data_IF_473804783872
#
_entry.id   IF_473804783872
#
_cell.length_a   1.000
_cell.length_b   1.000
_cell.length_c   1.000
_cell.angle_alpha   90.00
_cell.angle_beta   90.00
_cell.angle_gamma   90.00
#
_symmetry.space_group_name_H-M   'P 1'
#
loop_
_entity.id
_entity.type
_entity.pdbx_description
1 polymer ?
#
# COMPACT_ATOMS: atom_id res chain seq x y z
N UNK A 1 1.55 8.62 -55.12
CA UNK A 1 2.47 10.36 -54.43
C UNK A 1 2.49 9.95 -53.10
N UNK A 2 3.44 9.66 -52.49
CA UNK A 2 3.49 9.42 -51.11
C UNK A 2 3.67 11.03 -50.45
N UNK A 3 3.39 12.01 -49.56
CA UNK A 3 3.64 12.73 -49.02
C UNK A 3 4.61 12.26 -47.61
N UNK A 4 5.60 12.51 -47.52
CA UNK A 4 6.34 12.56 -46.16
C UNK A 4 5.61 13.09 -44.73
N UNK A 5 5.59 12.58 -43.55
CA UNK A 5 4.82 13.35 -42.55
C UNK A 5 4.76 14.50 -42.26
N UNK A 6 4.46 15.28 -41.92
CA UNK A 6 4.96 16.58 -41.84
C UNK A 6 4.58 17.07 -40.62
N UNK A 7 5.86 17.88 -39.65
CA UNK A 7 5.53 17.60 -38.32
C UNK A 7 5.79 19.66 -38.56
N UNK A 8 4.75 20.34 -37.47
CA UNK A 8 4.44 21.78 -37.36
C UNK A 8 4.99 22.29 -36.08
N UNK A 9 6.05 23.10 -36.08
CA UNK A 9 6.64 23.76 -35.27
C UNK A 9 6.09 25.35 -34.70
N UNK A 10 5.33 25.72 -33.80
CA UNK A 10 4.44 26.71 -33.71
C UNK A 10 4.98 27.26 -32.10
N UNK A 11 4.88 28.64 -31.97
CA UNK A 11 5.43 28.83 -31.08
C UNK A 11 4.08 29.38 -30.20
N UNK A 12 3.04 27.83 -29.76
CA UNK A 12 2.07 28.04 -29.04
C UNK A 12 2.11 28.55 -27.30
N UNK A 13 1.32 29.61 -27.03
CA UNK A 13 1.23 30.10 -25.52
C UNK A 13 0.97 28.77 -24.75
N UNK A 14 2.38 28.71 -23.80
CA UNK A 14 2.19 27.36 -22.85
C UNK A 14 0.61 26.86 -22.29
N UNK A 15 0.68 26.22 -21.90
CA UNK A 15 -0.74 25.80 -20.88
C UNK A 15 -0.44 26.12 -19.59
N UNK A 16 -1.83 27.05 -18.78
CA UNK A 16 -1.34 27.20 -17.27
C UNK A 16 -1.23 26.90 -16.59
N UNK A 17 -1.18 24.89 -16.75
CA UNK A 17 -1.15 24.42 -15.55
C UNK A 17 0.25 24.17 -14.24
N UNK A 18 -0.02 24.95 -13.34
CA UNK A 18 0.74 25.05 -12.32
C UNK A 18 1.62 23.95 -12.15
N UNK A 19 1.17 22.67 -12.31
CA UNK A 19 1.80 21.23 -12.31
C UNK A 19 2.94 21.29 -13.67
N UNK A 20 2.64 21.62 -14.32
CA UNK A 20 3.31 21.77 -15.68
C UNK A 20 5.08 22.21 -15.60
N UNK A 21 5.96 21.55 -15.58
CA UNK A 21 7.01 22.47 -15.86
C UNK A 21 8.01 21.79 -16.71
N UNK A 22 9.34 22.39 -17.29
CA UNK A 22 10.29 21.91 -17.95
C UNK A 22 10.23 20.55 -18.15
N UNK A 23 10.23 20.40 -17.51
CA UNK A 23 10.78 18.16 -17.09
C UNK A 23 9.86 17.60 -17.66
N UNK A 24 8.48 18.37 -17.43
CA UNK A 24 7.57 17.45 -17.59
C UNK A 24 6.90 17.64 -19.09
N UNK A 25 7.47 18.72 -19.67
CA UNK A 25 7.00 19.26 -21.24
C UNK A 25 8.40 18.21 -22.42
N UNK A 26 9.08 18.05 -21.51
CA UNK A 26 10.98 17.62 -21.95
C UNK A 26 10.63 15.55 -21.72
N UNK A 27 9.59 15.09 -20.35
CA UNK A 27 9.70 13.97 -20.26
C UNK A 27 11.05 14.04 -19.15
N UNK A 28 12.17 14.86 -19.19
CA UNK A 28 12.94 14.73 -18.26
C UNK A 28 12.71 14.07 -16.60
N UNK A 29 11.65 14.61 -16.55
CA UNK A 29 10.98 14.18 -15.07
C UNK A 29 10.88 12.66 -14.96
N UNK A 30 9.98 12.14 -16.03
CA UNK A 30 9.98 10.85 -15.98
C UNK A 30 10.82 9.99 -15.78
N UNK A 31 11.93 10.53 -17.02
CA UNK A 31 13.18 9.44 -16.80
C UNK A 31 14.29 9.82 -15.40
N UNK A 32 14.23 10.95 -15.10
CA UNK A 32 15.23 11.14 -13.17
C UNK A 32 14.06 10.03 -12.17
N UNK A 33 12.42 9.94 -12.35
CA UNK A 33 12.07 9.39 -11.64
C UNK A 33 11.88 7.94 -11.82
N UNK A 34 12.35 7.47 -12.97
CA UNK A 34 12.58 5.71 -13.30
C UNK A 34 14.37 5.78 -12.57
N UNK A 35 15.25 6.73 -12.88
CA UNK A 35 16.66 6.59 -12.12
C UNK A 35 16.21 6.66 -10.67
N UNK A 36 15.83 7.50 -9.65
CA UNK A 36 16.11 7.46 -8.58
C UNK A 36 15.34 6.06 -8.08
N UNK A 37 14.04 5.41 -8.61
CA UNK A 37 13.33 4.06 -8.39
C UNK A 37 14.26 3.63 -8.48
N UNK A 38 15.18 3.63 -9.00
CA UNK A 38 16.11 2.00 -9.29
C UNK A 38 17.19 2.44 -8.89
N UNK A 39 17.86 3.42 -8.67
CA UNK A 39 19.58 3.58 -8.12
C UNK A 39 19.15 4.50 -6.89
N UNK A 40 18.45 5.20 -6.66
CA UNK A 40 17.86 5.67 -5.45
C UNK A 40 18.19 4.98 -3.92
N UNK A 41 18.74 5.62 -3.20
CA UNK A 41 19.28 5.93 -1.76
C UNK A 41 18.30 6.01 -0.82
N UNK A 42 17.18 5.42 -0.28
CA UNK A 42 16.08 6.03 0.38
C UNK A 42 16.25 6.31 2.16
N UNK A 43 16.33 7.59 2.30
CA UNK A 43 16.66 8.14 3.66
C UNK A 43 15.58 8.56 4.47
N UNK A 44 15.76 8.21 6.28
CA UNK A 44 14.77 8.77 6.45
C UNK A 44 14.76 10.19 6.95
N UNK A 45 13.70 11.13 6.72
CA UNK A 45 13.94 12.66 6.61
C UNK A 45 14.22 13.36 7.65
N UNK A 46 13.81 12.15 8.80
CA UNK A 46 14.35 12.97 10.79
C UNK A 46 15.41 12.54 11.18
N UNK A 47 16.25 11.30 10.65
CA UNK A 47 17.13 11.09 11.59
C UNK A 47 18.31 10.99 10.33
N UNK A 48 17.98 10.96 9.03
CA UNK A 48 19.26 10.78 8.29
C UNK A 48 19.98 9.57 7.67
N UNK A 49 19.59 8.47 8.61
CA UNK A 49 19.70 7.13 8.22
C UNK A 49 18.51 6.46 6.80
N UNK A 50 19.71 5.60 6.21
CA UNK A 50 19.38 4.80 5.08
C UNK A 50 18.08 3.62 5.92
N UNK A 51 16.94 4.03 5.09
CA UNK A 51 16.13 2.92 5.43
C UNK A 51 16.37 1.25 4.69
N UNK A 52 16.98 0.19 5.84
CA UNK A 52 16.80 -0.53 5.34
C UNK A 52 15.30 -1.50 5.42
N UNK A 53 14.91 -2.83 4.79
CA UNK A 53 13.98 -3.47 4.86
C UNK A 53 14.15 -4.18 7.01
N UNK A 54 12.96 -4.09 7.39
CA UNK A 54 13.10 -4.42 8.67
C UNK A 54 12.72 -5.93 8.70
N UNK A 55 13.47 -6.86 9.61
CA UNK A 55 13.15 -7.94 10.11
C UNK A 55 11.60 -8.43 10.87
N UNK A 56 11.25 -9.52 10.83
CA UNK A 56 10.01 -9.58 11.80
C UNK A 56 10.29 -9.51 13.09
N UNK A 57 11.41 -10.01 13.65
CA UNK A 57 11.55 -9.32 15.31
C UNK A 57 11.99 -7.87 15.24
N UNK A 58 12.06 -7.28 14.21
CA UNK A 58 12.47 -5.66 14.54
C UNK A 58 10.90 -5.23 14.24
N UNK A 59 9.80 -5.28 13.71
CA UNK A 59 9.04 -4.77 13.43
C UNK A 59 7.87 -5.61 14.85
N UNK A 60 7.97 -6.78 15.08
CA UNK A 60 7.45 -7.33 16.52
C UNK A 60 7.80 -6.13 17.74
N UNK A 61 9.42 -5.92 17.76
CA UNK A 61 9.54 -5.17 18.95
C UNK A 61 8.98 -3.64 18.64
N UNK A 62 8.93 -2.82 17.68
CA UNK A 62 8.25 -2.03 17.41
C UNK A 62 6.64 -1.92 17.78
N UNK A 63 6.38 -2.27 17.44
CA UNK A 63 4.47 -2.64 17.40
C UNK A 63 4.43 -2.92 18.91
N UNK A 64 4.83 -4.14 19.50
CA UNK A 64 4.93 -4.04 21.57
C UNK A 64 5.30 -2.66 21.71
N UNK A 65 6.13 -1.84 21.74
CA UNK A 65 6.87 -0.59 22.20
C UNK A 65 5.37 0.79 22.05
N UNK A 66 4.77 -0.05 20.72
CA UNK A 66 4.08 1.48 20.53
C UNK A 66 2.51 1.33 21.09
N UNK A 67 2.32 -0.28 20.94
CA UNK A 67 0.94 -0.50 20.86
C UNK A 67 0.70 -1.44 22.03
N UNK A 68 1.45 -2.17 23.18
CA UNK A 68 1.38 -2.33 24.33
C UNK A 68 -0.12 -1.90 24.83
N UNK A 69 -1.11 -3.38 25.63
CA UNK A 69 -2.07 -3.30 26.61
C UNK A 69 -3.06 -2.82 25.61
N UNK A 70 -3.12 -2.77 24.42
CA UNK A 70 -4.13 -2.08 23.30
C UNK A 70 -4.56 -3.18 22.28
N UNK A 71 -6.16 -3.52 22.20
CA UNK A 71 -6.36 -3.86 21.21
C UNK A 71 -6.14 -3.91 19.31
N UNK A 72 -4.97 -4.58 18.96
CA UNK A 72 -4.71 -4.71 17.15
C UNK A 72 -5.46 -5.14 16.97
N UNK A 73 -5.59 -4.86 14.98
CA UNK A 73 -6.09 -5.58 13.95
C UNK A 73 -4.61 -5.33 13.46
N UNK A 74 -3.71 -6.60 12.62
CA UNK A 74 -3.10 -7.07 11.94
C UNK A 74 -4.25 -6.70 10.12
N UNK A 75 -2.97 -5.85 9.61
CA UNK A 75 -3.91 -5.37 7.93
C UNK A 75 -3.09 -5.99 7.43
N UNK A 76 -2.78 -6.60 5.96
CA UNK A 76 -2.39 -6.68 5.08
C UNK A 76 -3.13 -6.21 3.84
N UNK A 77 -2.16 -5.51 3.41
CA UNK A 77 -2.63 -4.67 2.07
C UNK A 77 -2.13 -5.02 0.86
N UNK A 78 -3.40 -6.22 0.76
CA UNK A 78 -3.34 -6.78 -0.98
C UNK A 78 -3.65 -5.87 -2.08
N UNK A 79 -4.57 -4.85 -1.79
CA UNK A 79 -5.08 -4.04 -3.08
C UNK A 79 -4.51 -2.29 -2.51
N UNK A 80 -3.77 -1.82 -3.09
CA UNK A 80 -3.25 -0.15 -3.19
C UNK A 80 -3.47 0.59 -4.38
N UNK A 81 -4.57 1.55 -4.34
CA UNK A 81 -4.75 2.57 -5.42
C UNK A 81 -4.80 1.59 -6.87
N UNK A 82 -5.14 0.87 -7.10
CA UNK A 82 -5.33 0.00 -8.10
C UNK A 82 -6.95 0.02 -9.22
N UNK A 83 -7.39 -0.03 -10.22
CA UNK A 83 -8.76 0.20 -10.58
C UNK A 83 -8.87 -1.50 -11.00
N UNK A 84 -10.10 -1.77 -10.31
CA UNK A 84 -10.45 -3.51 -10.65
C UNK A 84 -11.77 -3.70 -9.90
N UNK A 85 -12.03 -4.55 -10.18
CA UNK A 85 -13.75 -5.02 -9.37
C UNK A 85 -13.37 -6.50 -8.24
N UNK A 86 -12.19 -6.60 -8.39
CA UNK A 86 -11.62 -7.44 -7.37
C UNK A 86 -12.71 -8.97 -7.17
N UNK A 87 -13.15 -9.22 -8.04
CA UNK A 87 -14.39 -10.22 -7.54
C UNK A 87 -13.37 -11.83 -7.14
N UNK A 88 -12.57 -11.82 -7.91
CA UNK A 88 -11.49 -13.60 -7.69
C UNK A 88 -10.91 -13.20 -6.44
N UNK A 89 -10.56 -12.10 -6.15
CA UNK A 89 -9.66 -11.92 -5.16
C UNK A 89 -10.83 -12.04 -3.70
N UNK A 90 -11.83 -11.52 -3.60
CA UNK A 90 -12.71 -11.66 -2.39
C UNK A 90 -12.98 -13.36 -2.38
N UNK A 91 -13.14 -13.81 -3.70
CA UNK A 91 -13.20 -15.27 -3.45
C UNK A 91 -12.30 -16.54 -2.97
N UNK A 92 -11.13 -16.08 -3.65
CA UNK A 92 -9.65 -16.76 -2.85
C UNK A 92 -9.63 -16.19 -1.52
N UNK A 93 -9.72 -15.15 -0.90
CA UNK A 93 -9.70 -14.47 0.63
C UNK A 93 -10.85 -14.97 1.50
N UNK A 94 -11.79 -15.54 0.87
CA UNK A 94 -12.48 -16.64 1.65
C UNK A 94 -12.68 -17.76 1.58
N UNK A 95 -12.23 -18.24 0.53
CA UNK A 95 -11.29 -19.87 0.14
C UNK A 95 -10.36 -20.26 1.19
N UNK A 96 -9.55 -18.95 1.26
CA UNK A 96 -8.44 -19.18 2.62
C UNK A 96 -8.96 -18.72 4.19
N UNK A 97 -10.16 -18.46 3.98
CA UNK A 97 -10.85 -18.55 5.63
C UNK A 97 -11.11 -17.15 5.84
N UNK A 98 -10.21 -16.19 5.61
CA UNK A 98 -10.38 -14.56 5.88
C UNK A 98 -11.56 -13.92 6.06
N UNK A 99 -12.46 -13.44 6.94
CA UNK A 99 -13.75 -13.36 7.36
C UNK A 99 -13.79 -11.55 7.68
N UNK A 100 -12.85 -10.90 7.80
CA UNK A 100 -13.05 -9.72 7.66
C UNK A 100 -11.96 -8.91 6.40
N UNK A 101 -12.33 -7.78 5.84
CA UNK A 101 -11.79 -6.85 4.69
C UNK A 101 -12.13 -5.75 4.89
N UNK A 102 -11.39 -5.01 4.38
CA UNK A 102 -11.33 -3.28 4.18
C UNK A 102 -11.26 -2.97 3.22
N UNK A 103 -12.23 -2.42 2.72
CA UNK A 103 -12.28 -1.73 1.25
C UNK A 103 -12.48 -0.28 1.11
N UNK A 104 -11.60 0.26 1.23
CA UNK A 104 -11.92 1.99 0.73
C UNK A 104 -11.72 2.42 2.16
N UNK A 105 -11.31 1.90 3.18
CA UNK A 105 -11.76 2.06 4.66
C UNK A 105 -12.40 1.75 5.43
N UNK A 106 -13.76 1.42 4.66
CA UNK A 106 -14.77 0.96 5.22
C UNK A 106 -14.88 -0.76 5.68
N UNK A 107 -15.10 -1.34 6.67
CA UNK A 107 -14.88 -2.74 7.34
C UNK A 107 -15.97 -3.57 6.69
N UNK A 108 -15.88 -4.66 6.16
CA UNK A 108 -16.80 -5.35 5.13
C UNK A 108 -16.78 -7.10 5.93
N UNK A 109 -17.55 -7.74 5.63
CA UNK A 109 -17.23 -9.11 5.72
C UNK A 109 -16.68 -9.46 4.72
N UNK A 110 -15.80 -10.38 4.69
CA UNK A 110 -16.26 -11.72 3.10
C UNK A 110 -17.20 -12.41 2.84
N UNK A 111 -18.33 -12.32 2.03
CA UNK A 111 -19.34 -12.80 2.42
C UNK A 111 -19.73 -13.49 0.67
N UNK A 112 -20.63 -14.30 0.73
CA UNK A 112 -20.56 -15.10 -0.40
C UNK A 112 -21.05 -13.79 -1.57
N UNK A 113 -22.03 -13.23 -1.41
CA UNK A 113 -21.94 -11.63 -2.39
C UNK A 113 -21.21 -10.49 -1.72
N UNK A 114 -19.75 -10.67 -2.38
CA UNK A 114 -18.44 -9.47 -2.33
C UNK A 114 -19.19 -8.18 -2.68
N UNK A 115 -18.46 -6.63 -2.12
CA UNK A 115 -18.94 -5.51 -2.53
C UNK A 115 -19.01 -5.66 -3.82
N UNK A 116 -19.91 -5.05 -4.78
CA UNK A 116 -19.62 -5.22 -5.98
C UNK A 116 -18.54 -3.10 -6.06
N UNK A 117 -17.55 -3.58 -6.86
CA UNK A 117 -16.55 -2.31 -7.04
C UNK A 117 -16.52 -1.70 -8.05
N UNK A 118 -16.43 -0.46 -8.62
CA UNK A 118 -16.35 0.15 -9.87
C UNK A 118 -14.80 -0.32 -10.19
N UNK A 119 -15.24 -1.18 -11.66
CA UNK A 119 -13.75 -1.35 -12.16
C UNK A 119 -12.92 0.28 -12.35
N UNK A 120 -13.37 1.15 -12.82
CA UNK A 120 -12.59 2.60 -13.40
C UNK A 120 -12.38 3.63 -12.21
N UNK A 121 -12.62 2.75 -11.19
CA UNK A 121 -12.14 3.54 -9.66
C UNK A 121 -10.78 2.75 -8.79
N UNK A 122 -10.10 3.58 -8.58
CA UNK A 122 -9.30 2.87 -7.32
C UNK A 122 -9.52 2.64 -6.41
N UNK A 123 -9.14 1.45 -5.95
CA UNK A 123 -9.72 1.09 -4.38
C UNK A 123 -8.66 0.38 -3.51
N UNK A 124 -8.74 0.71 -2.56
CA UNK A 124 -7.86 0.28 -1.82
C UNK A 124 -8.54 -0.94 -0.96
N UNK A 125 -7.96 -2.58 -0.90
CA UNK A 125 -8.28 -3.42 -0.07
C UNK A 125 -7.43 -3.91 0.88
N UNK A 126 -7.30 -3.98 2.14
CA UNK A 126 -6.68 -4.61 3.60
C UNK A 126 -7.70 -5.99 3.93
N UNK A 127 -7.31 -7.06 4.32
CA UNK A 127 -7.15 -8.08 5.08
C UNK A 127 -6.80 -8.11 6.03
N UNK A 128 -8.15 -8.36 7.40
CA UNK A 128 -7.49 -8.00 8.35
C UNK A 128 -7.29 -9.93 8.92
N UNK A 129 -6.01 -10.25 8.86
CA UNK A 129 -5.50 -11.41 9.59
C UNK A 129 -5.48 -11.47 10.89
N UNK A 130 -5.64 -10.95 11.73
CA UNK A 130 -5.70 -11.22 13.05
C UNK A 130 -6.02 -9.83 13.94
N UNK A 131 -7.05 -10.32 15.02
CA UNK A 131 -7.29 -9.11 16.20
C UNK A 131 -7.15 -9.64 17.53
N UNK A 132 -6.08 -9.29 18.56
CA UNK A 132 -6.00 -9.48 19.96
C UNK A 132 -5.53 -8.31 20.58
N UNK A 133 -5.51 -8.50 22.05
CA UNK A 133 -5.41 -7.31 22.68
C UNK A 133 -3.46 -8.11 23.00
N UNK A 134 -2.91 -6.98 22.92
CA UNK A 134 -1.73 -6.77 22.71
C UNK A 134 -1.00 -7.53 24.05
N UNK A 135 -0.16 -8.40 24.43
CA UNK A 135 0.38 -8.16 25.62
C UNK A 135 1.63 -9.11 25.61
N UNK A 136 2.59 -9.02 26.27
CA UNK A 136 4.29 -9.77 25.97
C UNK A 136 3.72 -10.87 25.55
N UNK A 137 3.27 -11.66 25.88
CA UNK A 137 2.98 -12.81 26.13
C UNK A 137 2.50 -13.59 24.32
N UNK A 138 2.00 -12.71 24.10
CA UNK A 138 1.10 -12.66 22.51
C UNK A 138 2.63 -12.49 21.27
N UNK A 139 3.69 -12.08 21.60
CA UNK A 139 4.95 -12.08 21.11
C UNK A 139 5.10 -13.48 19.32
N UNK A 140 5.12 -13.91 20.32
CA UNK A 140 5.02 -15.51 19.27
C UNK A 140 3.56 -14.92 17.95
N UNK A 141 2.60 -15.35 18.52
CA UNK A 141 1.70 -14.67 17.43
C UNK A 141 1.75 -13.82 16.49
N UNK A 142 2.22 -12.52 17.56
CA UNK A 142 2.48 -11.48 16.83
C UNK A 142 3.45 -11.37 15.32
N UNK A 143 4.18 -12.31 15.58
CA UNK A 143 5.59 -12.58 14.57
C UNK A 143 4.89 -13.19 13.66
N UNK A 144 3.95 -14.39 13.66
CA UNK A 144 3.35 -15.54 12.88
C UNK A 144 2.52 -14.66 11.77
N UNK A 145 1.49 -13.25 12.83
CA UNK A 145 0.64 -12.59 12.17
C UNK A 145 1.20 -12.02 11.38
N UNK A 146 2.45 -10.98 11.31
CA UNK A 146 3.42 -10.10 10.46
C UNK A 146 3.91 -10.90 9.45
N UNK A 147 4.14 -12.37 9.82
CA UNK A 147 4.63 -12.66 8.52
C UNK A 147 3.52 -13.37 7.53
N UNK A 148 2.27 -13.59 7.83
CA UNK A 148 1.47 -13.93 6.95
C UNK A 148 0.86 -12.59 6.95
N UNK A 149 1.01 -11.25 7.39
CA UNK A 149 0.70 -10.12 6.28
C UNK A 149 1.73 -10.29 5.49
N UNK A 150 2.85 -10.17 5.60
CA UNK A 150 3.94 -9.84 4.77
C UNK A 150 3.91 -11.00 3.37
N UNK A 151 3.46 -11.84 3.44
CA UNK A 151 3.15 -13.24 2.35
C UNK A 151 1.87 -12.55 1.86
N UNK A 152 1.03 -12.29 2.32
CA UNK A 152 -0.49 -11.87 1.26
C UNK A 152 -0.27 -10.29 0.80
N UNK A 153 0.46 -9.48 1.44
CA UNK A 153 0.94 -7.99 1.43
C UNK A 153 2.42 -7.68 0.32
N UNK A 154 3.34 -8.73 -0.24
CA UNK A 154 4.22 -8.22 -0.71
C UNK A 154 5.06 -7.44 0.41
N UNK A 155 5.28 -8.12 1.34
CA UNK A 155 6.55 -7.15 2.48
C UNK A 155 5.31 -6.03 3.46
N UNK A 156 4.23 -5.98 3.04
CA UNK A 156 3.69 -4.82 3.59
C UNK A 156 2.90 -5.31 4.87
N UNK A 157 2.89 -4.50 6.26
CA UNK A 157 2.10 -4.88 7.06
C UNK A 157 1.65 -3.78 7.89
N UNK A 158 0.49 -3.85 8.19
CA UNK A 158 -0.67 -2.84 8.76
C UNK A 158 -0.81 -2.77 9.98
N UNK A 159 -0.56 -1.84 11.37
CA UNK A 159 -1.58 -2.28 12.30
C UNK A 159 -2.40 -1.17 12.48
N UNK A 160 -3.81 -1.57 13.00
CA UNK A 160 -4.46 -0.45 13.13
C UNK A 160 -5.20 -0.96 14.91
N UNK A 161 -4.77 -0.29 15.78
CA UNK A 161 -4.80 0.30 17.02
C UNK A 161 -6.03 0.97 17.73
N UNK A 162 -6.77 1.36 18.74
CA UNK A 162 -8.07 1.90 18.95
C UNK A 162 -8.05 3.48 18.34
N UNK A 163 -9.20 3.91 18.46
CA UNK A 163 -9.82 5.28 17.77
C UNK A 163 -9.32 5.50 16.78
N UNK A 164 -8.73 4.68 15.62
CA UNK A 164 -8.17 4.40 14.19
C UNK A 164 -6.93 4.94 14.10
N UNK A 165 -5.71 4.66 15.45
CA UNK A 165 -4.81 4.63 15.18
C UNK A 165 -3.70 3.96 14.19
N UNK A 166 -3.02 4.00 13.18
CA UNK A 166 -2.34 3.71 12.36
C UNK A 166 -1.01 3.40 12.05
N UNK A 167 -0.21 2.31 11.57
CA UNK A 167 1.48 2.45 11.61
C UNK A 167 1.21 0.99 10.21
N UNK A 168 2.66 1.43 10.01
CA UNK A 168 2.84 0.71 8.70
C UNK A 168 4.04 0.11 8.35
N UNK A 169 4.57 -0.99 8.23
CA UNK A 169 5.96 -1.47 8.50
C UNK A 169 5.86 -2.78 6.72
N UNK A 170 7.07 -2.34 6.25
CA UNK A 170 7.52 -2.98 4.92
C UNK A 170 8.93 -3.63 5.34
#
# INVERSE_FOLDING_TARGET
EGLSPAIAIQQRAGSRNPRSTVGTVTEIHDYLRLLFARIGIPHCPRHQVEITPQGVDRISASVLERFKGQRIDLLASVVRGKKGEYRDLFEDLRRQGFRRVLVDGVETRTAPSPPSLVKNRKHDIEVVVDSFLLKEEERSRLAEGIELCQRLANGLVGIRGPGGARASYS
#
